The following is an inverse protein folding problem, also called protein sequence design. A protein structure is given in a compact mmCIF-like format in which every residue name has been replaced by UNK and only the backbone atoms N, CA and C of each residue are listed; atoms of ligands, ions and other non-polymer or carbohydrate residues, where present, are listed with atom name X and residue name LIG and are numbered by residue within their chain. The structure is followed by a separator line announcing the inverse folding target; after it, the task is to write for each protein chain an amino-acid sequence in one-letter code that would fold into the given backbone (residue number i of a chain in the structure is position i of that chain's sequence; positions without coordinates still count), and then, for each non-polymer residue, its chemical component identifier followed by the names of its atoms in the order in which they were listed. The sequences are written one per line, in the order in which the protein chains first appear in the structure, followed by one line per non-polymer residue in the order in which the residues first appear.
data_IF_329198816199
#
_entry.id   IF_329198816199
#
_cell.length_a   1.000
_cell.length_b   1.000
_cell.length_c   1.000
_cell.angle_alpha   90.00
_cell.angle_beta   90.00
_cell.angle_gamma   90.00
#
_symmetry.space_group_name_H-M   'P 1'
#
loop_
_entity.id
_entity.type
_entity.pdbx_description
1 polymer ?
#
# COMPACT_ATOMS: atom_id res chain seq x y z
N UNK A 1 -3.80 -1.02 23.07
CA UNK A 1 -2.95 -1.15 21.75
C UNK A 1 -3.52 -2.40 21.95
N UNK A 2 -3.49 -3.69 21.14
CA UNK A 2 -3.61 -4.68 20.66
C UNK A 2 -2.49 -5.10 20.75
N UNK A 3 -1.71 -6.38 21.23
CA UNK A 3 -0.21 -7.03 21.26
C UNK A 3 -0.09 -7.76 19.95
N UNK A 4 0.68 -6.86 18.76
CA UNK A 4 1.12 -7.33 17.71
C UNK A 4 2.29 -8.20 17.68
N UNK A 5 2.16 -9.26 19.01
CA UNK A 5 3.13 -10.16 19.12
C UNK A 5 3.91 -10.93 17.45
N UNK A 6 2.45 -11.46 17.14
CA UNK A 6 2.67 -12.76 16.07
C UNK A 6 3.17 -11.99 14.59
N UNK A 7 2.61 -10.74 14.80
CA UNK A 7 3.60 -10.03 13.64
C UNK A 7 4.84 -9.59 14.02
N UNK A 8 5.11 -9.18 14.86
CA UNK A 8 6.56 -9.00 15.54
C UNK A 8 7.37 -10.40 14.87
N UNK A 9 7.25 -11.58 15.48
CA UNK A 9 7.18 -12.77 15.56
C UNK A 9 7.62 -12.96 14.27
N UNK A 10 6.60 -12.86 13.32
CA UNK A 10 6.59 -12.89 11.62
C UNK A 10 7.31 -12.08 10.80
N UNK A 11 7.22 -10.85 11.25
CA UNK A 11 8.08 -9.67 10.76
C UNK A 11 8.81 -8.90 11.35
N UNK A 12 10.03 -9.13 12.19
CA UNK A 12 10.62 -8.72 12.97
C UNK A 12 11.36 -7.62 12.71
N UNK A 13 11.94 -7.41 11.10
CA UNK A 13 12.80 -6.40 10.22
C UNK A 13 11.85 -5.29 10.26
N UNK A 14 10.58 -5.50 10.22
CA UNK A 14 9.44 -4.51 9.88
C UNK A 14 8.77 -3.75 11.03
N UNK A 15 9.08 -4.14 11.84
CA UNK A 15 8.61 -3.76 13.51
C UNK A 15 7.68 -2.21 13.34
N UNK A 16 8.95 -1.48 13.30
CA UNK A 16 8.04 0.12 13.25
C UNK A 16 7.63 0.62 12.20
N UNK A 17 7.68 -0.10 11.16
CA UNK A 17 6.76 0.23 9.66
C UNK A 17 5.04 -0.07 10.06
N UNK A 18 4.93 -1.65 10.54
CA UNK A 18 3.56 -2.03 10.57
C UNK A 18 3.36 -0.85 12.05
N UNK A 19 4.00 -0.70 13.08
CA UNK A 19 3.41 -0.01 13.96
C UNK A 19 3.15 1.26 13.44
N UNK A 20 3.82 2.06 12.56
CA UNK A 20 3.43 3.37 12.22
C UNK A 20 2.54 3.26 11.59
N UNK A 21 2.53 2.21 10.34
CA UNK A 21 1.02 2.22 9.66
C UNK A 21 -0.50 1.75 9.87
N UNK A 22 -0.56 0.76 11.39
CA UNK A 22 -1.23 1.14 12.22
C UNK A 22 -1.93 1.74 13.05
N UNK A 23 -0.75 3.46 13.04
CA UNK A 23 -1.43 4.24 13.53
C UNK A 23 -2.11 5.73 12.80
N UNK A 24 -1.57 5.22 11.36
CA UNK A 24 -2.24 5.80 10.03
C UNK A 24 -3.25 5.16 9.86
N UNK A 25 -3.21 4.25 9.36
CA UNK A 25 -4.57 3.41 8.53
C UNK A 25 -5.15 2.45 9.57
N UNK A 26 -6.37 2.82 9.83
CA UNK A 26 -7.40 2.51 10.20
C UNK A 26 -8.30 0.80 9.78
N UNK A 27 -7.78 0.81 8.65
CA UNK A 27 -8.18 -0.92 7.74
C UNK A 27 -6.83 -1.32 7.80
N UNK A 28 -5.40 -1.26 7.67
CA UNK A 28 -4.18 -1.90 7.49
C UNK A 28 -4.29 -2.40 9.52
N UNK A 29 -4.57 -1.78 10.42
CA UNK A 29 -5.05 -1.73 11.83
C UNK A 29 -5.82 -3.08 11.61
N UNK A 30 -6.73 -2.96 11.00
CA UNK A 30 -8.40 -4.38 11.45
C UNK A 30 -7.73 -5.66 10.73
N UNK A 31 -6.58 -5.51 9.74
CA UNK A 31 -5.88 -6.60 8.85
C UNK A 31 -4.92 -7.21 9.79
N UNK A 32 -4.37 -6.31 10.33
CA UNK A 32 -3.57 -7.03 11.43
C UNK A 32 -3.85 -7.46 12.79
N UNK A 33 -5.17 -7.00 13.07
CA UNK A 33 -5.91 -7.71 14.05
C UNK A 33 -6.65 -8.82 14.12
N UNK A 34 -6.57 -9.15 12.91
CA UNK A 34 -7.31 -10.53 11.83
C UNK A 34 -6.44 -11.24 12.08
N UNK A 35 -5.14 -10.96 11.46
CA UNK A 35 -4.21 -11.89 11.89
C UNK A 35 -3.73 -12.18 12.91
N UNK A 36 -3.56 -11.33 14.31
CA UNK A 36 -3.11 -12.21 15.40
C UNK A 36 -4.41 -13.05 15.89
N UNK A 37 -5.43 -12.67 15.58
CA UNK A 37 -6.55 -13.47 15.88
C UNK A 37 -6.85 -14.80 15.49
N UNK A 38 -6.15 -15.04 13.66
CA UNK A 38 -6.17 -16.27 12.98
C UNK A 38 -4.95 -17.08 13.64
N UNK A 39 -4.02 -16.70 14.17
CA UNK A 39 -2.72 -17.37 14.77
C UNK A 39 -2.97 -17.69 16.43
N UNK A 40 -3.73 -16.51 16.98
CA UNK A 40 -4.33 -17.04 18.26
C UNK A 40 -5.41 -18.60 18.40
N UNK A 41 -6.23 -17.96 17.29
CA UNK A 41 -6.62 -19.64 17.00
C UNK A 41 -5.79 -20.61 16.51
N UNK A 42 -4.73 -20.70 15.32
CA UNK A 42 -4.02 -21.77 15.02
C UNK A 42 -3.26 -22.43 16.60
N UNK A 43 -3.03 -21.73 17.13
CA UNK A 43 -2.38 -21.58 18.22
C UNK A 43 -3.30 -23.07 19.34
N UNK A 44 -4.41 -22.24 19.34
CA UNK A 44 -5.30 -22.91 19.94
C UNK A 44 -6.14 -24.19 19.71
N UNK A 45 -6.21 -24.49 18.64
CA UNK A 45 -6.21 -26.12 17.85
C UNK A 45 -4.62 -26.65 17.85
N UNK A 46 -3.73 -26.11 17.46
CA UNK A 46 -2.56 -26.96 17.44
C UNK A 46 -2.23 -27.69 19.15
N UNK A 47 -2.33 -27.18 19.86
CA UNK A 47 -2.72 -27.59 21.24
C UNK A 47 -3.73 -28.29 21.95
N UNK A 48 -5.33 -28.51 21.13
CA UNK A 48 -5.85 -29.39 21.36
C UNK A 48 -5.73 -30.78 20.17
N UNK A 49 -5.29 -31.79 20.33
CA UNK A 49 -4.80 -32.97 19.68
C UNK A 49 -6.13 -33.77 18.92
N UNK A 50 -7.37 -32.85 18.50
CA UNK A 50 -8.08 -33.56 18.05
C UNK A 50 -8.89 -32.68 17.08
N UNK A 51 -8.41 -31.84 16.57
CA UNK A 51 -9.10 -30.83 15.04
C UNK A 51 -7.64 -30.57 14.47
N UNK A 52 -7.36 -31.45 13.44
CA UNK A 52 -6.61 -31.20 12.37
C UNK A 52 -6.62 -30.04 11.48
N UNK A 53 -7.93 -30.62 10.95
CA UNK A 53 -8.94 -29.56 9.56
C UNK A 53 -8.73 -27.87 10.32
N UNK A 54 -8.76 -27.90 11.79
CA UNK A 54 -9.09 -26.67 11.97
C UNK A 54 -7.43 -25.95 12.18
N UNK A 55 -6.69 -26.84 12.31
CA UNK A 55 -5.27 -26.35 12.44
C UNK A 55 -4.30 -25.98 10.70
N UNK A 56 -5.08 -26.79 9.86
CA UNK A 56 -4.63 -26.21 8.16
C UNK A 56 -5.70 -25.11 7.86
N UNK A 57 -7.29 -25.03 7.87
CA UNK A 57 -7.83 -23.80 7.71
C UNK A 57 -6.84 -22.44 8.35
N UNK A 58 -7.06 -22.59 9.83
CA UNK A 58 -6.42 -21.41 10.35
C UNK A 58 -4.84 -20.95 10.15
N UNK A 59 -4.28 -21.83 9.50
CA UNK A 59 -2.89 -22.16 9.13
C UNK A 59 -3.12 -21.26 7.36
N UNK A 60 -3.86 -21.87 7.11
CA UNK A 60 -4.08 -21.09 5.78
C UNK A 60 -4.42 -19.86 5.48
N UNK A 61 -5.68 -19.30 6.53
CA UNK A 61 -6.09 -17.71 6.67
C UNK A 61 -4.72 -17.33 7.29
N UNK A 62 -4.11 -17.71 7.87
CA UNK A 62 -2.93 -16.61 8.82
C UNK A 62 -2.09 -16.60 7.50
N UNK A 63 -1.76 -17.12 6.65
CA UNK A 63 -1.08 -17.08 5.47
C UNK A 63 -1.58 -16.00 4.20
N UNK A 64 -2.55 -16.54 4.18
CA UNK A 64 -3.47 -15.18 3.14
C UNK A 64 -3.36 -13.65 3.68
N UNK A 65 -3.84 -13.50 5.15
CA UNK A 65 -3.59 -12.50 5.89
C UNK A 65 -2.33 -11.87 5.51
N UNK A 66 -1.10 -12.54 5.99
CA UNK A 66 0.39 -12.31 6.19
C UNK A 66 0.13 -11.83 4.70
N UNK A 67 0.11 -12.65 3.55
CA UNK A 67 0.50 -12.08 1.62
C UNK A 67 0.04 -10.91 2.36
N UNK A 68 -1.26 -10.67 1.98
CA UNK A 68 -1.93 -8.99 2.60
C UNK A 68 -1.15 -8.05 3.47
N UNK A 69 -0.63 -8.40 4.31
CA UNK A 69 0.11 -7.12 5.08
C UNK A 69 1.19 -7.00 4.35
N UNK A 70 2.16 -7.76 3.98
CA UNK A 70 3.56 -7.98 2.91
C UNK A 70 2.87 -6.96 1.50
N UNK A 71 1.66 -7.33 0.92
CA UNK A 71 2.13 -6.45 -0.63
C UNK A 71 1.66 -5.29 0.11
N UNK A 72 0.63 -4.36 1.51
CA UNK A 72 0.60 -3.34 2.36
C UNK A 72 1.82 -2.77 2.07
N UNK A 73 2.67 -3.27 2.40
CA UNK A 73 4.09 -2.88 3.19
C UNK A 73 4.42 -2.76 2.04
N UNK A 74 4.74 -3.44 0.86
CA UNK A 74 5.61 -3.11 -0.46
C UNK A 74 4.88 -2.04 -1.32
N UNK A 75 3.74 -1.51 -0.95
CA UNK A 75 3.03 -0.92 -1.52
C UNK A 75 3.85 0.63 -0.78
N UNK A 76 3.64 0.57 0.69
CA UNK A 76 4.08 1.54 1.50
C UNK A 76 5.51 2.12 1.07
N UNK A 77 6.61 1.21 0.72
CA UNK A 77 7.81 1.48 0.77
C UNK A 77 8.06 2.41 -0.97
N UNK A 78 7.23 2.19 -2.13
CA UNK A 78 6.87 2.45 -3.44
C UNK A 78 6.76 3.86 -3.12
N UNK A 79 5.89 3.93 -2.19
CA UNK A 79 5.28 5.46 -2.62
C UNK A 79 5.71 6.61 -1.77
N UNK A 80 7.54 7.17 -2.15
CA UNK A 80 8.23 8.23 -1.53
C UNK A 80 8.52 8.96 -3.26
N UNK A 81 8.05 8.30 -4.25
CA UNK A 81 8.52 8.83 -5.57
C UNK A 81 7.43 8.16 -6.64
N UNK A 82 6.42 9.29 -6.51
CA UNK A 82 5.91 10.23 -7.75
C UNK A 82 4.60 11.24 -7.75
N UNK A 83 5.09 12.08 -7.93
CA UNK A 83 4.17 13.31 -8.78
C UNK A 83 3.23 13.45 -7.70
N UNK A 84 3.31 14.70 -6.72
CA UNK A 84 2.57 16.22 -6.98
C UNK A 84 3.42 17.32 -8.27
N UNK A 85 3.28 17.08 -8.78
CA UNK A 85 3.06 18.27 -9.73
C UNK A 85 2.04 18.09 -10.60
N UNK A 86 0.75 17.95 -11.00
CA UNK A 86 -0.13 18.54 -12.11
C UNK A 86 -1.63 19.04 -11.62
N UNK A 87 -2.12 19.86 -11.37
CA UNK A 87 -2.89 20.83 -11.15
C UNK A 87 -2.74 22.31 -10.45
N UNK A 88 -2.46 23.45 -10.97
CA UNK A 88 -3.63 23.82 -12.02
C UNK A 88 -3.16 25.33 -12.84
N UNK A 89 -3.63 25.13 -14.53
CA UNK A 89 -4.09 26.31 -14.74
C UNK A 89 -3.01 27.67 -14.31
N UNK A 90 -2.10 28.25 -15.57
CA UNK A 90 -1.69 29.10 -15.98
C UNK A 90 -1.78 29.49 -17.19
N UNK A 91 -3.13 29.81 -17.50
CA UNK A 91 -3.26 30.48 -18.91
C UNK A 91 -3.40 32.44 -18.51
N UNK A 92 -2.59 33.25 -19.11
CA UNK A 92 -3.31 33.95 -20.12
C UNK A 92 -3.17 33.82 -21.31
N UNK A 93 -3.93 34.03 -22.26
CA UNK A 93 -3.71 34.76 -23.95
C UNK A 93 -2.95 35.93 -23.62
N UNK A 94 -2.52 35.91 -24.68
CA UNK A 94 -2.08 36.83 -25.78
C UNK A 94 -0.34 37.22 -26.21
N UNK A 95 -0.26 36.47 -26.95
CA UNK A 95 0.65 36.39 -28.03
C UNK A 95 0.38 37.46 -29.74
N UNK A 96 -0.16 38.06 -29.39
CA UNK A 96 -0.77 38.64 -30.65
C UNK A 96 0.70 39.46 -31.34
N UNK A 97 1.26 39.31 -31.68
CA UNK A 97 2.59 39.20 -32.38
C UNK A 97 3.54 38.17 -33.02
N UNK A 98 4.13 38.05 -34.58
CA UNK A 98 5.11 37.97 -35.07
C UNK A 98 4.90 36.19 -35.38
N UNK A 99 4.23 35.81 -36.08
CA UNK A 99 4.19 34.99 -37.19
C UNK A 99 3.46 35.42 -39.12
N UNK A 100 3.31 36.80 -39.16
CA UNK A 100 2.84 36.97 -40.46
C UNK A 100 3.64 38.25 -40.95
N UNK A 101 5.26 37.63 -41.12
CA UNK A 101 6.73 38.59 -41.90
C UNK A 101 7.73 37.38 -42.33
N UNK A 102 6.97 35.84 -42.73
CA UNK A 102 8.00 35.14 -43.21
C UNK A 102 7.23 34.06 -44.47
N UNK A 103 6.15 34.70 -45.15
CA UNK A 103 5.78 34.51 -46.87
C UNK A 103 5.12 34.71 -47.83
N UNK A 104 5.62 36.21 -48.21
CA UNK A 104 5.18 36.67 -49.39
C UNK A 104 6.22 37.40 -50.57
N UNK A 105 7.33 36.57 -50.23
CA UNK A 105 8.43 36.64 -51.50
C UNK A 105 8.45 35.64 -52.29
N UNK A 106 7.64 35.45 -53.42
CA UNK A 106 7.55 34.56 -54.39
C UNK A 106 6.35 34.14 -55.29
N UNK A 107 6.61 34.25 -56.73
CA UNK A 107 5.29 35.04 -57.76
C UNK A 107 5.32 36.42 -57.87
N UNK A 108 5.93 37.03 -58.54
CA UNK A 108 5.98 36.85 -60.00
C UNK A 108 4.77 37.67 -60.41
N UNK A 109 4.92 38.77 -60.43
CA UNK A 109 4.65 39.74 -62.04
C UNK A 109 4.96 41.27 -61.78
#
# INVERSE_FOLDING_TARGET
MPRLSALVERFPERELEILRLCARDTEFRYVCEDYEAAVKALRHWQSVDTNALRVVEYRQLAGEIADEITERLGAGSASVTSLQDNRSGQAPRSTHEVWEKTNTQREME
#
